data_IF_700034441018
#
_entry.id   IF_700034441018
#
_cell.length_a   1.000
_cell.length_b   1.000
_cell.length_c   1.000
_cell.angle_alpha   90.00
_cell.angle_beta   90.00
_cell.angle_gamma   90.00
#
_symmetry.space_group_name_H-M   'P 1'
#
loop_
_entity.id
_entity.type
_entity.pdbx_description
1 polymer ?
#
# COMPACT_ATOMS: atom_id res chain seq x y z
N UNK A 1 -19.07 20.04 7.49
CA UNK A 1 -18.75 18.68 8.04
C UNK A 1 -17.37 17.80 8.04
N UNK A 2 -16.80 17.58 9.29
CA UNK A 2 -16.08 16.40 9.37
C UNK A 2 -16.09 15.15 9.45
N UNK A 3 -15.67 14.54 9.38
CA UNK A 3 -15.56 12.78 9.40
C UNK A 3 -15.11 12.56 10.32
N UNK A 4 -16.28 11.91 11.26
CA UNK A 4 -15.88 11.31 12.36
C UNK A 4 -14.67 9.92 12.36
N UNK A 5 -14.03 9.43 13.39
CA UNK A 5 -12.99 8.87 13.50
C UNK A 5 -13.58 7.23 12.38
N UNK A 6 -12.17 7.04 11.63
CA UNK A 6 -12.53 6.09 10.53
C UNK A 6 -11.25 5.15 10.37
N UNK A 7 -11.79 4.29 9.96
CA UNK A 7 -10.37 3.39 9.50
C UNK A 7 -10.01 3.48 8.20
N UNK A 8 -8.50 3.47 7.67
CA UNK A 8 -8.00 3.40 6.21
C UNK A 8 -7.74 2.27 5.75
N UNK A 9 -7.90 1.57 4.99
CA UNK A 9 -7.39 0.50 3.76
C UNK A 9 -7.06 0.67 2.78
N UNK A 10 -5.58 0.27 2.47
CA UNK A 10 -4.99 0.20 1.37
C UNK A 10 -4.09 -0.34 0.59
N UNK A 11 -4.36 -0.53 -0.73
CA UNK A 11 -4.00 -1.98 -1.50
C UNK A 11 -3.00 -1.09 -2.50
N UNK A 12 -1.86 -1.98 -2.95
CA UNK A 12 -0.69 -1.94 -3.50
C UNK A 12 0.06 -0.04 -3.26
N UNK A 13 0.09 0.73 -4.19
CA UNK A 13 0.70 1.76 -3.79
C UNK A 13 -0.06 2.94 -3.36
N UNK A 14 -1.79 2.49 -3.43
CA UNK A 14 -2.90 2.94 -2.74
C UNK A 14 -2.43 2.45 -1.12
N UNK A 15 -1.51 1.41 -0.69
CA UNK A 15 -1.37 1.46 0.64
C UNK A 15 -0.25 2.29 0.62
N UNK A 16 0.52 2.55 0.15
CA UNK A 16 1.68 3.73 1.06
C UNK A 16 1.17 5.08 0.61
N UNK A 17 -0.24 5.38 -0.04
CA UNK A 17 -0.28 6.54 -0.11
C UNK A 17 -1.41 6.83 1.43
N UNK A 18 -2.12 5.59 1.34
CA UNK A 18 -2.87 5.50 2.69
C UNK A 18 -1.84 5.47 3.66
N UNK A 19 -0.82 4.95 3.98
CA UNK A 19 0.24 5.16 4.99
C UNK A 19 0.22 7.07 5.16
N UNK A 20 0.84 7.29 4.35
CA UNK A 20 1.28 8.73 3.82
C UNK A 20 -0.09 9.78 4.93
N UNK A 21 -1.18 9.54 4.05
CA UNK A 21 -2.26 10.34 4.77
C UNK A 21 -2.47 9.75 6.08
N UNK A 22 -2.73 8.73 6.85
CA UNK A 22 -3.04 8.34 7.88
C UNK A 22 -1.97 9.24 8.67
N UNK A 23 -0.47 9.54 8.83
CA UNK A 23 0.60 10.17 9.36
C UNK A 23 -0.19 11.55 9.54
N UNK A 24 -0.36 11.70 8.67
CA UNK A 24 -1.21 13.85 8.88
C UNK A 24 -2.51 13.78 9.36
N UNK A 25 -3.62 12.75 9.13
CA UNK A 25 -5.17 12.57 9.45
C UNK A 25 -5.05 12.31 10.30
N UNK A 26 -5.34 12.58 11.88
CA UNK A 26 -5.94 12.44 12.90
C UNK A 26 -7.23 11.96 12.97
N UNK A 27 -7.99 12.30 12.40
CA UNK A 27 -9.75 11.42 12.24
C UNK A 27 -9.35 9.58 11.98
N UNK A 28 -7.85 9.52 11.26
CA UNK A 28 -7.69 8.34 11.01
C UNK A 28 -7.27 7.32 12.45
N UNK A 29 -8.25 6.54 12.74
CA UNK A 29 -7.78 5.89 14.08
C UNK A 29 -7.05 4.63 13.99
N UNK A 30 -7.18 3.70 13.22
CA UNK A 30 -7.03 2.42 12.54
C UNK A 30 -6.87 2.39 11.01
N UNK A 31 -5.24 1.86 10.77
CA UNK A 31 -5.08 1.25 9.41
C UNK A 31 -4.58 -0.20 9.30
N UNK A 32 -5.23 -0.68 7.87
CA UNK A 32 -4.75 -1.49 7.24
C UNK A 32 -4.05 -1.62 5.74
N UNK A 33 -2.87 -1.81 5.34
CA UNK A 33 -2.43 -2.36 3.91
C UNK A 33 -2.64 -3.37 3.19
N UNK A 34 -2.92 -3.98 2.23
CA UNK A 34 -2.64 -5.18 1.83
C UNK A 34 -1.75 -4.88 0.47
N UNK A 35 -0.38 -5.74 0.21
CA UNK A 35 0.10 -5.55 -0.34
C UNK A 35 0.81 -4.78 -0.80
N UNK A 36 1.28 -3.82 -0.28
CA UNK A 36 1.84 -2.13 0.20
C UNK A 36 3.05 -2.26 0.27
N UNK A 37 3.74 -1.59 -0.70
CA UNK A 37 5.33 -1.26 -1.22
C UNK A 37 5.58 -0.53 0.32
N UNK A 38 7.17 -1.03 0.99
CA UNK A 38 7.64 0.26 1.83
C UNK A 38 8.32 1.42 1.27
N UNK A 39 8.48 1.60 0.04
CA UNK A 39 8.80 2.32 -0.70
C UNK A 39 7.90 3.26 -1.89
N UNK A 40 7.72 4.15 -1.76
CA UNK A 40 6.58 4.41 -3.35
C UNK A 40 7.76 4.24 -4.32
N UNK A 41 8.81 4.66 -4.51
CA UNK A 41 9.59 3.99 -6.08
C UNK A 41 9.80 2.86 -6.30
N UNK A 42 9.18 1.83 -5.26
CA UNK A 42 9.07 0.44 -5.30
C UNK A 42 8.55 0.14 -6.58
N UNK A 43 7.19 0.61 -7.42
CA UNK A 43 6.61 1.11 -8.39
C UNK A 43 7.37 1.23 -9.66
N UNK A 44 8.64 1.79 -9.71
CA UNK A 44 9.01 2.48 -11.02
C UNK A 44 9.41 1.49 -11.54
N UNK A 45 9.33 -0.05 -11.20
CA UNK A 45 10.19 -1.17 -12.38
C UNK A 45 8.71 -1.64 -12.91
N UNK A 46 7.16 -0.96 -12.62
CA UNK A 46 6.28 -0.92 -13.54
C UNK A 46 6.38 -0.18 -14.69
N UNK A 47 7.14 0.96 -14.62
CA UNK A 47 7.30 2.08 -15.50
C UNK A 47 8.21 1.56 -16.70
N UNK A 48 9.12 -0.23 -16.35
CA UNK A 48 10.27 -0.25 -17.54
C UNK A 48 9.49 0.39 -18.54
N UNK A 49 10.40 0.63 -19.39
CA UNK A 49 10.16 1.06 -21.08
C UNK A 49 9.07 2.13 -21.27
N UNK A 50 8.57 2.48 -20.56
CA UNK A 50 8.38 3.71 -20.84
C UNK A 50 8.85 5.53 -20.16
N UNK A 51 9.88 4.72 -19.04
CA UNK A 51 10.28 5.74 -18.21
C UNK A 51 11.07 7.48 -19.18
N UNK A 52 12.16 6.82 -20.23
CA UNK A 52 12.43 7.56 -21.14
C UNK A 52 11.53 8.40 -21.67
N UNK A 53 10.63 8.20 -22.45
CA UNK A 53 9.46 8.60 -22.75
C UNK A 53 8.80 9.99 -22.08
N UNK A 54 8.37 9.05 -21.10
CA UNK A 54 7.87 9.61 -19.79
C UNK A 54 8.66 11.46 -19.31
N UNK A 55 9.82 10.76 -19.38
CA UNK A 55 11.09 11.92 -19.22
C UNK A 55 11.03 13.28 -19.95
N UNK A 56 10.82 12.49 -21.70
CA UNK A 56 11.16 13.39 -22.63
C UNK A 56 10.00 14.14 -23.08
N UNK A 57 9.36 13.38 -22.88
CA UNK A 57 7.55 13.71 -23.51
C UNK A 57 6.61 14.44 -22.37
N UNK A 58 7.21 14.23 -21.56
CA UNK A 58 6.38 15.16 -20.03
C UNK A 58 5.18 14.32 -19.83
N UNK A 59 4.71 13.22 -20.00
CA UNK A 59 3.99 11.75 -20.26
C UNK A 59 3.89 10.62 -20.92
N UNK A 60 3.58 9.50 -20.76
CA UNK A 60 4.08 8.70 -21.06
C UNK A 60 2.03 7.72 -20.78
N UNK A 61 2.06 6.71 -21.62
CA UNK A 61 0.68 5.70 -21.76
C UNK A 61 1.48 4.79 -20.48
N UNK A 62 1.55 3.91 -19.52
CA UNK A 62 1.74 2.70 -18.59
C UNK A 62 0.56 1.88 -18.42
N UNK A 63 0.75 0.58 -19.07
CA UNK A 63 -0.09 -0.49 -18.93
C UNK A 63 0.21 -1.48 -18.19
N UNK A 64 -1.05 -1.34 -16.52
CA UNK A 64 -0.39 -2.04 -15.49
C UNK A 64 -1.80 -3.08 -15.30
N UNK A 65 -1.30 -4.55 -14.84
CA UNK A 65 -2.14 -5.61 -15.14
C UNK A 65 -2.82 -5.63 -16.27
N UNK A 66 -3.10 -5.03 -17.24
CA UNK A 66 -4.03 -5.29 -18.92
C UNK A 66 -5.10 -3.63 -18.48
N UNK A 67 -4.90 -2.73 -17.46
CA UNK A 67 -5.37 -1.38 -17.66
C UNK A 67 -3.99 -0.11 -18.03
N UNK A 68 -4.34 0.86 -19.05
CA UNK A 68 -3.59 1.71 -19.14
C UNK A 68 -3.68 2.90 -18.76
N UNK A 69 -3.00 3.48 -18.02
CA UNK A 69 -2.40 4.58 -17.62
C UNK A 69 -2.30 5.84 -17.68
N UNK A 70 -2.50 7.34 -18.30
CA UNK A 70 -1.67 8.08 -18.69
C UNK A 70 -0.96 8.74 -17.40
N UNK A 71 0.59 8.64 -17.32
CA UNK A 71 1.20 9.26 -16.30
C UNK A 71 2.08 10.76 -16.62
N UNK A 72 2.10 11.68 -15.82
CA UNK A 72 3.01 13.16 -15.79
C UNK A 72 4.35 12.64 -15.37
N UNK A 73 5.57 13.05 -15.79
CA UNK A 73 7.10 12.87 -15.76
C UNK A 73 6.72 13.48 -13.60
N UNK A 74 5.71 14.57 -13.46
CA UNK A 74 5.86 14.50 -12.05
C UNK A 74 5.81 13.76 -11.10
N UNK A 75 4.70 12.41 -11.60
CA UNK A 75 4.54 11.65 -10.82
C UNK A 75 5.63 10.72 -10.40
N UNK A 76 6.84 10.29 -11.36
CA UNK A 76 7.81 9.50 -10.95
C UNK A 76 8.61 10.13 -10.22
N UNK A 77 8.73 11.84 -10.09
CA UNK A 77 9.36 12.62 -9.25
C UNK A 77 8.91 12.87 -7.68
N UNK A 78 7.62 12.56 -7.57
CA UNK A 78 7.29 12.72 -6.48
C UNK A 78 7.00 11.25 -5.64
N UNK A 79 7.11 10.12 -6.33
CA UNK A 79 6.85 8.99 -5.72
C UNK A 79 8.51 8.89 -4.76
N UNK A 80 9.82 9.61 -5.16
CA UNK A 80 11.07 9.54 -5.10
C UNK A 80 10.93 10.72 -3.30
N UNK A 81 10.09 11.25 -3.35
CA UNK A 81 9.88 12.43 -1.86
C UNK A 81 9.42 11.91 -1.11
N UNK A 82 8.65 10.61 -1.19
CA UNK A 82 7.61 10.28 -0.08
C UNK A 82 8.76 9.08 0.76
N UNK A 83 9.23 9.29 2.01
CA UNK A 83 9.08 8.17 3.12
C UNK A 83 7.99 7.73 3.74
N UNK A 84 7.65 6.74 3.28
CA UNK A 84 6.85 5.60 3.65
C UNK A 84 7.03 4.98 5.36
N UNK A 85 8.42 4.39 5.44
CA UNK A 85 8.68 3.79 6.23
C UNK A 85 8.82 4.69 7.64
N UNK A 86 9.37 5.98 7.41
CA UNK A 86 10.02 7.31 8.00
C UNK A 86 7.52 7.65 8.74
N UNK A 87 6.76 7.55 7.71
CA UNK A 87 5.59 7.63 8.18
C UNK A 87 5.05 6.59 9.00
N UNK A 88 5.26 5.36 8.54
CA UNK A 88 4.95 4.14 9.50
C UNK A 88 5.31 4.18 10.97
N UNK A 89 6.97 4.56 11.20
CA UNK A 89 7.50 4.56 12.56
C UNK A 89 6.92 5.63 13.15
N UNK A 90 6.54 6.74 12.61
CA UNK A 90 5.88 7.56 13.61
C UNK A 90 3.79 7.45 13.26
N UNK A 91 3.64 6.47 12.90
CA UNK A 91 1.96 6.10 12.88
C UNK A 91 1.72 5.37 14.61
N UNK A 92 1.18 6.29 15.37
CA UNK A 92 1.11 6.17 17.04
C UNK A 92 -0.75 5.48 16.59
N UNK A 93 -1.13 4.33 16.10
CA UNK A 93 -2.08 4.00 15.99
C UNK A 93 -2.19 2.46 15.70
N UNK A 94 -3.00 1.70 15.77
CA UNK A 94 -3.39 0.05 15.03
C UNK A 94 -2.98 0.03 13.56
N UNK A 95 -1.96 -0.81 13.58
CA UNK A 95 -1.87 -0.95 12.07
C UNK A 95 -1.40 -2.60 11.93
N UNK A 96 -2.55 -3.12 10.91
CA UNK A 96 -2.29 -4.58 10.29
C UNK A 96 -1.76 -4.24 8.85
N UNK A 97 -0.91 -5.29 8.93
CA UNK A 97 0.03 -4.96 7.30
C UNK A 97 -0.96 -6.80 6.78
N UNK A 98 -1.18 -6.89 5.50
CA UNK A 98 -1.91 -8.14 4.59
C UNK A 98 -1.11 -7.86 3.85
N UNK A 99 -0.19 -9.59 3.35
CA UNK A 99 0.75 -9.41 2.51
C UNK A 99 0.64 -11.31 1.79
N UNK A 100 0.59 -11.67 0.72
CA UNK A 100 0.82 -13.06 0.49
C UNK A 100 2.70 -13.28 -0.01
N UNK A 101 2.63 -14.49 0.48
CA UNK A 101 4.00 -14.71 0.23
C UNK A 101 4.16 -15.05 -1.71
N UNK A 102 3.57 -15.22 -2.23
CA UNK A 102 3.58 -15.29 -3.72
C UNK A 102 2.87 -13.90 -4.77
N UNK A 103 3.64 -13.12 -3.94
CA UNK A 103 3.14 -11.95 -4.38
C UNK A 103 4.07 -11.71 -5.22
N UNK A 104 4.42 -11.76 -6.50
CA UNK A 104 5.45 -11.24 -7.37
C UNK A 104 5.61 -9.37 -8.18
N UNK A 105 4.83 -9.14 -7.57
CA UNK A 105 4.76 -7.51 -8.24
C UNK A 105 5.17 -6.66 -6.97
N UNK A 106 4.47 -7.06 -5.34
CA UNK A 106 5.44 -6.56 -4.40
C UNK A 106 5.39 -7.33 -3.25
N UNK A 107 6.76 -7.79 -3.50
CA UNK A 107 7.47 -8.91 -2.44
C UNK A 107 7.19 -8.92 -1.04
N UNK A 108 6.99 -9.40 -0.74
CA UNK A 108 6.59 -9.88 0.89
C UNK A 108 7.45 -9.51 1.74
N UNK A 109 8.93 -9.49 1.32
CA UNK A 109 9.41 -8.36 2.24
C UNK A 109 9.57 -7.05 2.53
N UNK A 110 8.63 -6.50 1.70
CA UNK A 110 8.39 -4.99 1.66
C UNK A 110 7.60 -4.95 3.04
N UNK A 111 6.22 -5.56 3.09
CA UNK A 111 5.31 -5.79 4.18
C UNK A 111 5.97 -6.28 5.24
N UNK A 112 7.10 -7.29 5.26
CA UNK A 112 7.92 -7.28 6.73
C UNK A 112 8.67 -6.45 7.14
N UNK A 113 8.78 -5.39 6.10
CA UNK A 113 9.66 -4.16 6.15
C UNK A 113 8.69 -3.09 6.90
N UNK A 114 7.74 -2.76 6.27
CA UNK A 114 6.75 -1.96 6.88
C UNK A 114 6.11 -2.44 8.40
N UNK A 115 5.82 -3.66 8.10
CA UNK A 115 5.65 -4.22 9.85
C UNK A 115 6.61 -3.93 10.91
N UNK A 116 7.70 -3.91 10.46
CA UNK A 116 9.03 -4.09 11.32
C UNK A 116 9.19 -2.44 11.76
N UNK A 117 8.84 -1.23 10.97
CA UNK A 117 8.89 -0.44 10.96
C UNK A 117 7.41 0.35 12.42
N UNK A 118 6.59 -0.53 12.09
CA UNK A 118 5.64 0.06 12.96
C UNK A 118 5.64 -0.45 14.35
N UNK A 119 4.97 0.49 14.67
CA UNK A 119 4.71 0.04 16.75
C UNK A 119 3.14 -0.13 17.17
N UNK A 120 3.58 -0.64 18.32
CA UNK A 120 2.45 -1.42 19.13
C UNK A 120 1.19 -0.64 18.95
N UNK A 121 -0.14 -0.97 18.97
CA UNK A 121 -0.48 -2.41 18.67
C UNK A 121 -0.39 -2.57 16.96
N UNK A 122 0.34 -3.61 16.59
CA UNK A 122 0.46 -4.14 15.08
C UNK A 122 0.11 -5.62 14.81
N UNK A 123 -0.51 -5.99 13.47
CA UNK A 123 -0.70 -7.29 13.25
C UNK A 123 -0.08 -7.18 11.58
N UNK A 124 0.34 -8.82 11.75
CA UNK A 124 0.73 -9.26 10.10
C UNK A 124 -0.01 -10.31 9.53
N UNK A 125 -0.90 -10.49 8.91
CA UNK A 125 -1.71 -11.19 8.49
C UNK A 125 -1.16 -11.77 7.23
N UNK A 126 -0.28 -13.03 6.92
CA UNK A 126 0.53 -13.49 6.37
C UNK A 126 0.06 -14.90 5.40
N UNK A 127 -0.10 -15.02 4.31
CA UNK A 127 -0.91 -15.56 3.21
C UNK A 127 0.02 -16.32 2.50
N UNK A 128 -0.06 -17.88 2.39
CA UNK A 128 1.27 -18.87 1.36
C UNK A 128 0.55 -18.16 0.07
N UNK A 129 -0.68 -17.73 0.09
CA UNK A 129 -1.26 -17.93 -1.42
C UNK A 129 -1.99 -17.02 -1.65
N UNK A 130 -2.01 -16.04 -2.41
CA UNK A 130 -3.47 -15.11 -2.64
C UNK A 130 -2.94 -13.69 -3.71
N UNK A 131 -1.25 -14.22 -4.42
CA UNK A 131 -0.68 -13.06 -5.54
C UNK A 131 -1.22 -11.51 -4.75
N UNK A 132 -0.75 -10.81 -5.75
CA UNK A 132 -0.36 -9.51 -5.79
C UNK A 132 -2.08 -8.92 -5.29
N UNK A 133 -3.04 -9.64 -6.14
CA UNK A 133 -4.51 -8.77 -6.32
C UNK A 133 -5.34 -10.27 -5.27
N UNK A 134 -5.15 -10.80 -4.45
CA UNK A 134 -6.00 -11.90 -3.96
C UNK A 134 -6.84 -12.56 -4.63
N UNK A 135 -7.13 -12.88 -5.92
CA UNK A 135 -8.18 -13.05 -6.93
C UNK A 135 -8.45 -14.18 -6.97
N UNK A 136 -8.55 -14.79 -6.13
CA UNK A 136 -9.12 -16.30 -5.60
C UNK A 136 -9.99 -16.12 -4.31
N UNK A 137 -11.09 -15.92 -5.23
CA UNK A 137 -12.44 -15.53 -3.86
C UNK A 137 -12.14 -16.05 -2.57
N UNK A 138 -11.85 -17.34 -2.23
CA UNK A 138 -11.89 -18.07 -1.12
C UNK A 138 -10.73 -17.90 -0.52
N UNK A 139 -9.81 -16.82 -0.84
CA UNK A 139 -8.56 -16.02 -0.29
C UNK A 139 -8.81 -14.49 -0.21
N UNK A 140 -9.55 -13.95 -0.91
CA UNK A 140 -10.02 -12.81 -0.99
C UNK A 140 -11.32 -12.69 0.63
N UNK A 141 -11.98 -13.44 0.59
CA UNK A 141 -13.26 -13.84 1.81
C UNK A 141 -12.22 -13.78 3.04
N UNK A 142 -11.34 -14.82 3.17
CA UNK A 142 -10.45 -14.87 4.43
C UNK A 142 -9.55 -13.58 4.87
N UNK A 143 -8.97 -12.74 3.80
CA UNK A 143 -8.46 -11.55 3.45
C UNK A 143 -9.35 -10.28 4.69
N UNK A 144 -10.52 -10.47 3.96
CA UNK A 144 -11.35 -9.68 4.00
C UNK A 144 -12.29 -9.81 5.42
N UNK A 145 -12.29 -11.04 6.06
CA UNK A 145 -12.66 -11.46 7.07
C UNK A 145 -11.57 -10.85 8.16
N UNK A 146 -10.59 -10.97 8.34
CA UNK A 146 -9.47 -10.50 9.08
C UNK A 146 -9.12 -9.29 9.26
N UNK A 147 -8.84 -8.24 7.81
CA UNK A 147 -9.71 -6.83 7.80
C UNK A 147 -10.30 -6.46 8.79
N UNK A 148 -11.42 -7.21 8.43
CA UNK A 148 -12.58 -6.54 9.14
C UNK A 148 -12.71 -6.72 10.62
N UNK A 149 -12.14 -7.73 10.72
CA UNK A 149 -12.16 -8.29 12.19
C UNK A 149 -11.05 -6.87 13.01
N UNK A 150 -10.20 -6.73 12.79
CA UNK A 150 -9.16 -5.67 13.12
C UNK A 150 -9.70 -4.40 13.23
N UNK A 151 -10.64 -4.39 12.19
CA UNK A 151 -11.09 -2.79 12.18
C UNK A 151 -11.89 -3.20 13.52
N UNK A 152 -13.15 -4.12 13.75
CA UNK A 152 -14.09 -4.28 14.76
C UNK A 152 -13.27 -4.22 16.26
N UNK A 153 -11.63 -4.27 16.43
CA UNK A 153 -11.60 -4.70 17.64
C UNK A 153 -10.47 -3.39 17.89
N UNK A 154 -10.20 -2.23 16.44
CA UNK A 154 -9.28 -1.39 16.44
C UNK A 154 -10.15 0.55 16.50
N UNK A 155 -11.20 0.32 16.14
CA UNK A 155 -12.06 1.64 16.34
C UNK A 155 -13.45 1.41 17.10
#
# INVERSE_FOLDING_TARGET
MGFGPCGLLGHSLGGAAAILAASKLKTVRSMATISAPSKAEHVRHLLAGSEDELLSEGRADITISGRTFELEAGFVHDLATHDVLGAVASLERPYMVVHADDDTVVRVSEGEALFAAAQEPKSFARYPDGGHLFGNRSHADRMTADVVSWFNATL
#
